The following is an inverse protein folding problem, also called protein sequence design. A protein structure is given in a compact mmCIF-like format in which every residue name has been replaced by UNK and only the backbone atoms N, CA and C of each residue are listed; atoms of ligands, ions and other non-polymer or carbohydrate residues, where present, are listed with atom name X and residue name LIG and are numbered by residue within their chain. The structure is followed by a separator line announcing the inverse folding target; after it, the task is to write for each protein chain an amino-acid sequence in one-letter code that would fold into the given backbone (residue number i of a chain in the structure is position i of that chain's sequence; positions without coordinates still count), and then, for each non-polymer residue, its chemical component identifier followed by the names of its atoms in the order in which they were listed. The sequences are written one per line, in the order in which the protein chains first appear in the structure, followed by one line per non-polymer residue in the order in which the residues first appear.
data_IF_015396029506
#
_entry.id   IF_015396029506
#
_cell.length_a   1.000
_cell.length_b   1.000
_cell.length_c   1.000
_cell.angle_alpha   90.00
_cell.angle_beta   90.00
_cell.angle_gamma   90.00
#
_symmetry.space_group_name_H-M   'P 1'
#
loop_
_entity.id
_entity.type
_entity.pdbx_description
1 polymer ?
#
# COMPACT_ATOMS: atom_id res chain seq x y z
N UNK A 1 -13.30 -12.04 -20.77
CA UNK A 1 -13.54 -10.32 -21.52
C UNK A 1 -12.36 -9.34 -20.71
N UNK A 2 -10.99 -9.56 -20.89
CA UNK A 2 -10.14 -8.32 -20.10
C UNK A 2 -11.13 -6.82 -20.57
N UNK A 3 -10.93 -6.52 -19.13
CA UNK A 3 -11.40 -4.85 -19.31
C UNK A 3 -10.15 -3.98 -19.76
N UNK A 4 -9.82 -3.81 -20.60
CA UNK A 4 -9.14 -3.34 -21.32
C UNK A 4 -9.12 -1.71 -21.38
N UNK A 5 -8.59 -1.30 -20.06
CA UNK A 5 -8.74 0.08 -20.07
C UNK A 5 -9.04 0.92 -19.25
N UNK A 6 -10.34 0.42 -18.06
CA UNK A 6 -9.88 1.16 -16.84
C UNK A 6 -9.44 1.15 -15.82
N UNK A 7 -8.42 2.34 -15.53
CA UNK A 7 -7.97 3.03 -14.36
C UNK A 7 -8.32 2.39 -13.16
N UNK A 8 -7.62 1.33 -12.54
CA UNK A 8 -7.94 0.83 -11.22
C UNK A 8 -8.33 2.10 -10.51
N UNK A 9 -9.25 1.74 -9.13
CA UNK A 9 -9.55 2.64 -7.86
C UNK A 9 -8.37 2.92 -7.04
N UNK A 10 -8.34 4.08 -6.21
CA UNK A 10 -7.54 3.87 -5.23
C UNK A 10 -6.83 2.51 -3.95
N UNK A 11 -8.66 2.25 -4.00
CA UNK A 11 -8.35 0.55 -3.29
C UNK A 11 -8.50 -0.55 -3.96
N UNK A 12 -8.85 -0.45 -5.55
CA UNK A 12 -7.99 -1.70 -6.12
C UNK A 12 -6.95 -1.95 -6.09
N UNK A 13 -5.58 -0.63 -6.44
CA UNK A 13 -4.62 -0.75 -6.27
C UNK A 13 -4.02 -0.40 -4.89
N UNK A 14 -4.48 -0.16 -4.05
CA UNK A 14 -4.10 -0.99 -2.46
C UNK A 14 -4.27 -2.45 -2.63
N UNK A 15 -5.67 -2.90 -2.93
CA UNK A 15 -5.33 -4.02 -2.62
C UNK A 15 -4.48 -5.17 -3.68
N UNK A 16 -4.51 -4.74 -4.56
CA UNK A 16 -3.31 -5.29 -5.87
C UNK A 16 -1.90 -5.27 -5.40
N UNK A 17 -1.84 -4.32 -4.65
CA UNK A 17 -0.45 -4.19 -3.98
C UNK A 17 -0.09 -5.14 -2.62
N UNK A 18 -1.27 -5.32 -2.03
CA UNK A 18 -0.78 -6.20 -0.97
C UNK A 18 -1.26 -7.46 -1.14
N UNK A 19 -1.98 -8.06 -2.57
CA UNK A 19 -1.85 -9.23 -3.11
C UNK A 19 -1.09 -9.49 -3.83
N UNK A 20 -0.02 -9.05 -3.98
CA UNK A 20 1.43 -9.09 -4.97
C UNK A 20 2.41 -9.50 -3.41
N UNK A 21 2.38 -8.52 -2.65
CA UNK A 21 3.45 -8.91 -1.43
C UNK A 21 3.06 -9.76 -0.54
N UNK A 22 1.63 -10.46 -0.52
CA UNK A 22 1.06 -11.99 0.42
C UNK A 22 1.54 -12.79 -0.29
N UNK A 23 1.71 -12.97 -1.23
CA UNK A 23 2.15 -14.11 -1.99
C UNK A 23 3.48 -14.67 -1.78
N UNK A 24 4.31 -13.83 -1.67
CA UNK A 24 5.79 -14.84 -1.20
C UNK A 24 5.51 -14.77 0.43
N UNK A 25 4.81 -13.96 1.47
CA UNK A 25 4.87 -14.28 2.60
C UNK A 25 4.01 -15.65 3.06
N UNK A 26 3.09 -16.00 2.05
CA UNK A 26 1.99 -16.86 2.66
C UNK A 26 3.36 -18.09 2.15
N UNK A 27 3.78 -18.19 1.11
CA UNK A 27 4.89 -19.15 0.54
C UNK A 27 5.57 -19.62 1.58
N UNK A 28 6.35 -18.65 2.49
CA UNK A 28 6.93 -19.09 3.72
C UNK A 28 6.48 -19.34 5.05
N UNK A 29 5.04 -19.73 5.12
CA UNK A 29 4.60 -20.27 6.00
C UNK A 29 4.70 -21.70 6.26
N UNK A 30 5.11 -21.92 7.79
CA UNK A 30 5.64 -23.22 8.60
C UNK A 30 4.19 -24.07 8.00
N UNK A 31 3.63 -23.84 7.56
CA UNK A 31 2.14 -24.73 7.39
C UNK A 31 1.93 -25.58 6.16
N UNK A 32 1.72 -27.22 6.41
CA UNK A 32 1.40 -28.03 4.99
C UNK A 32 0.02 -27.31 4.46
N UNK A 33 0.22 -27.56 3.15
CA UNK A 33 -0.88 -27.28 2.25
C UNK A 33 -2.47 -28.08 2.66
N UNK A 34 -3.37 -27.69 3.30
CA UNK A 34 -4.58 -27.86 3.40
C UNK A 34 -4.83 -27.81 4.90
N UNK A 35 -3.91 -27.19 5.56
CA UNK A 35 -4.17 -27.01 6.70
C UNK A 35 -5.51 -25.93 6.65
N UNK A 36 -5.97 -26.08 7.91
CA UNK A 36 -7.27 -25.19 8.19
C UNK A 36 -6.90 -23.80 8.71
N UNK A 37 -6.82 -22.65 8.73
CA UNK A 37 -6.38 -21.42 9.37
C UNK A 37 -7.94 -20.73 9.73
N UNK A 38 -7.49 -20.00 11.09
CA UNK A 38 -8.43 -18.70 11.10
C UNK A 38 -7.62 -17.24 11.45
N UNK A 39 -8.44 -16.42 10.22
CA UNK A 39 -8.07 -14.80 10.60
C UNK A 39 -8.30 -13.88 11.33
N UNK A 40 -7.71 -13.34 12.05
CA UNK A 40 -7.52 -12.77 13.26
C UNK A 40 -7.17 -11.13 13.03
N UNK A 41 -8.02 -10.15 12.63
CA UNK A 41 -7.18 -8.72 12.96
C UNK A 41 -7.36 -8.26 14.69
N UNK A 42 -6.10 -8.07 14.42
CA UNK A 42 -5.35 -7.17 16.06
C UNK A 42 -5.94 -6.54 16.44
N UNK A 43 -6.71 -5.30 15.18
CA UNK A 43 -6.93 -4.07 15.49
C UNK A 43 -8.22 -4.16 15.25
N UNK A 44 -9.31 -4.93 15.58
CA UNK A 44 -10.61 -4.67 15.08
C UNK A 44 -11.63 -3.77 14.85
N UNK A 45 -10.78 -2.58 15.01
CA UNK A 45 -11.40 -1.21 15.04
C UNK A 45 -10.94 -0.61 13.77
N UNK A 46 -10.49 -1.23 13.43
CA UNK A 46 -9.28 0.01 11.94
C UNK A 46 -10.63 -0.76 11.02
N UNK A 47 -11.28 0.06 10.48
CA UNK A 47 -12.34 -0.23 9.31
C UNK A 47 -11.54 -0.29 7.72
N UNK A 48 -10.07 -0.22 7.64
CA UNK A 48 -9.77 -0.69 6.60
C UNK A 48 -9.18 -2.16 6.84
N UNK A 49 -9.20 -3.01 7.60
CA UNK A 49 -8.58 -4.28 7.48
C UNK A 49 -9.48 -5.18 6.51
N UNK A 50 -10.79 -4.93 6.19
CA UNK A 50 -11.18 -5.48 5.02
C UNK A 50 -10.76 -6.05 3.90
N UNK A 51 -9.36 -4.42 3.38
CA UNK A 51 -8.78 -4.28 2.45
C UNK A 51 -7.40 -5.26 2.48
N UNK A 52 -6.99 -5.95 3.38
CA UNK A 52 -5.98 -6.51 3.80
C UNK A 52 -6.18 -7.71 3.91
N UNK A 53 -7.65 -8.44 4.53
CA UNK A 53 -8.18 -9.19 4.75
C UNK A 53 -8.69 -10.23 3.58
N UNK A 54 -9.32 -9.53 2.39
CA UNK A 54 -9.67 -10.16 0.97
C UNK A 54 -8.40 -10.56 0.22
N UNK A 55 -7.49 -9.98 0.53
CA UNK A 55 -6.60 -10.00 -0.38
C UNK A 55 -4.94 -11.28 0.28
N UNK A 56 -5.47 -11.56 2.03
CA UNK A 56 -5.03 -12.70 2.47
C UNK A 56 -5.91 -13.53 2.41
N UNK A 57 -7.13 -13.38 2.52
CA UNK A 57 -7.65 -15.16 2.34
C UNK A 57 -7.65 -15.71 0.72
N UNK A 58 -7.63 -14.50 -0.18
CA UNK A 58 -7.25 -15.08 -1.77
C UNK A 58 -6.04 -15.52 -1.87
N UNK A 59 -4.73 -15.14 -0.92
CA UNK A 59 -3.55 -15.81 -1.04
C UNK A 59 -3.34 -16.84 -0.54
N UNK A 60 -3.74 -16.94 0.65
CA UNK A 60 -3.88 -18.18 1.46
C UNK A 60 -4.77 -19.41 1.24
N UNK A 61 -5.75 -18.98 0.33
CA UNK A 61 -6.50 -20.03 -0.45
C UNK A 61 -6.18 -20.33 -1.72
N UNK A 62 -5.25 -19.39 -2.42
CA UNK A 62 -4.78 -19.93 -3.71
C UNK A 62 -3.02 -20.95 -3.26
N UNK A 63 -2.52 -20.99 -1.98
CA UNK A 63 -1.97 -21.78 -1.58
C UNK A 63 -2.01 -22.86 -1.33
N UNK A 64 -4.00 -22.79 -1.60
CA UNK A 64 -4.22 -24.73 -0.98
C UNK A 64 -4.78 -24.43 0.45
N UNK A 65 -4.54 -23.34 1.15
CA UNK A 65 -5.01 -23.36 2.69
C UNK A 65 -6.71 -23.62 2.84
N UNK A 66 -7.21 -23.70 3.70
CA UNK A 66 -8.45 -23.94 4.33
C UNK A 66 -8.94 -22.33 5.29
N UNK A 67 -9.39 -21.14 4.68
CA UNK A 67 -9.54 -20.56 5.61
C UNK A 67 -11.05 -20.57 6.64
N UNK A 68 -10.82 -20.60 7.65
CA UNK A 68 -12.33 -20.29 8.03
C UNK A 68 -12.94 -19.07 8.41
N UNK A 69 -14.25 -18.64 8.05
CA UNK A 69 -14.84 -17.72 8.64
C UNK A 69 -15.31 -17.02 9.84
N UNK A 70 -14.94 -18.07 10.90
CA UNK A 70 -15.37 -18.34 11.90
C UNK A 70 -14.65 -19.25 12.91
N UNK A 71 -14.24 -18.75 14.17
CA UNK A 71 -13.45 -19.44 14.82
C UNK A 71 -14.26 -20.50 15.43
N UNK A 72 -13.62 -21.67 15.29
CA UNK A 72 -14.29 -23.14 15.80
C UNK A 72 -14.47 -23.29 17.68
N UNK A 73 -15.20 -23.90 17.80
CA UNK A 73 -15.07 -23.98 19.45
C UNK A 73 -14.22 -24.92 19.72
N UNK A 74 -13.73 -25.45 19.16
CA UNK A 74 -13.35 -26.54 19.70
C UNK A 74 -11.37 -26.02 19.78
N UNK A 75 -10.83 -24.91 19.14
CA UNK A 75 -10.20 -24.25 19.52
C UNK A 75 -9.03 -25.21 18.78
N UNK A 76 -9.10 -25.89 18.12
CA UNK A 76 -7.91 -26.80 17.10
C UNK A 76 -7.69 -26.29 15.95
N UNK A 77 -7.31 -25.00 15.95
CA UNK A 77 -6.98 -23.93 14.92
C UNK A 77 -6.09 -23.12 14.80
N UNK A 78 -5.27 -22.94 13.92
CA UNK A 78 -4.09 -22.66 14.03
C UNK A 78 -4.42 -20.62 13.76
N UNK A 79 -4.03 -19.70 14.24
CA UNK A 79 -4.59 -18.36 14.26
C UNK A 79 -3.83 -17.60 13.50
N UNK A 80 -4.13 -17.22 12.16
CA UNK A 80 -2.76 -15.75 11.64
C UNK A 80 -3.64 -14.54 12.08
N UNK A 81 -3.22 -13.76 12.74
CA UNK A 81 -3.15 -12.37 13.11
C UNK A 81 -2.92 -11.57 12.19
N UNK A 82 -3.58 -10.54 11.92
CA UNK A 82 -3.08 -9.58 10.73
C UNK A 82 -3.22 -8.23 11.84
N UNK A 83 -2.62 -7.00 11.36
CA UNK A 83 -2.52 -5.50 11.83
C UNK A 83 -2.00 -4.89 10.65
N UNK A 84 -2.82 -4.43 10.21
CA UNK A 84 -2.77 -3.16 9.24
C UNK A 84 -2.29 -1.67 9.77
N UNK A 85 -0.68 -1.33 9.92
CA UNK A 85 -0.05 -0.62 10.59
C UNK A 85 -0.41 0.72 9.14
N UNK A 86 -0.15 0.73 8.08
CA UNK A 86 -0.29 1.71 7.04
C UNK A 86 -0.65 1.30 5.83
N UNK A 87 -1.79 2.13 5.09
CA UNK A 87 -2.38 2.12 3.28
C UNK A 87 -2.25 3.76 3.43
N UNK A 88 -1.29 3.74 2.50
CA UNK A 88 -0.98 5.11 2.08
C UNK A 88 -1.04 5.44 0.16
N UNK A 89 -2.07 6.27 -0.30
CA UNK A 89 -1.79 6.66 -1.16
C UNK A 89 -0.82 7.77 -2.02
N UNK A 90 0.08 8.36 -2.77
CA UNK A 90 0.99 9.22 -3.07
C UNK A 90 0.68 9.50 -4.37
N UNK A 91 -0.08 11.06 -4.44
CA UNK A 91 0.14 11.66 -5.79
C UNK A 91 1.32 12.67 -6.22
N UNK A 92 1.76 12.28 -7.50
CA UNK A 92 3.20 13.03 -7.78
C UNK A 92 3.10 13.07 -9.12
N UNK A 93 3.86 14.11 -9.53
CA UNK A 93 3.85 14.49 -11.40
C UNK A 93 4.73 13.68 -11.47
N UNK A 94 4.45 12.88 -12.51
CA UNK A 94 5.71 12.53 -13.54
C UNK A 94 6.23 12.72 -14.46
N UNK A 95 7.35 12.86 -14.05
CA UNK A 95 8.63 13.19 -14.57
C UNK A 95 9.12 12.84 -16.01
N UNK A 96 7.76 13.20 -16.90
CA UNK A 96 8.37 13.09 -18.81
C UNK A 96 9.15 14.04 -19.54
N UNK A 97 10.21 13.22 -19.72
CA UNK A 97 11.11 14.18 -20.67
C UNK A 97 11.51 15.53 -20.32
N UNK A 98 11.51 16.13 -21.55
CA UNK A 98 11.88 17.46 -21.60
C UNK A 98 10.95 18.64 -21.39
N UNK A 99 9.91 17.81 -21.67
CA UNK A 99 8.39 19.11 -21.42
C UNK A 99 7.78 18.57 -19.84
N UNK A 100 7.60 20.09 -19.19
CA UNK A 100 7.00 20.20 -17.75
C UNK A 100 6.05 20.31 -17.83
N UNK A 101 5.44 19.59 -18.71
CA UNK A 101 3.19 19.84 -19.20
C UNK A 101 3.12 18.64 -19.21
N UNK A 102 3.29 17.56 -18.82
CA UNK A 102 3.16 16.01 -18.68
C UNK A 102 1.84 15.77 -18.06
N UNK A 103 0.61 15.31 -18.45
CA UNK A 103 -1.15 15.27 -18.55
C UNK A 103 -1.26 14.67 -17.28
N UNK A 104 0.02 13.51 -16.67
CA UNK A 104 -0.27 12.58 -16.12
C UNK A 104 0.07 12.25 -14.83
N UNK A 105 -0.16 12.09 -13.74
CA UNK A 105 0.55 11.99 -12.44
C UNK A 105 0.94 10.64 -12.16
N UNK A 106 1.74 10.03 -11.63
CA UNK A 106 2.52 9.42 -10.71
C UNK A 106 1.69 8.96 -9.87
N UNK A 107 1.09 7.72 -9.43
CA UNK A 107 0.15 7.50 -8.13
C UNK A 107 1.08 6.44 -7.60
N UNK A 108 1.64 6.48 -6.41
CA UNK A 108 2.27 5.15 -5.75
C UNK A 108 1.47 4.77 -4.17
N UNK A 109 1.55 3.50 -4.67
CA UNK A 109 0.76 2.88 -2.81
C UNK A 109 1.86 2.27 -2.17
N UNK A 110 1.51 2.35 -0.85
CA UNK A 110 2.55 2.17 0.11
C UNK A 110 1.68 1.50 1.54
N UNK A 111 2.32 0.32 1.81
CA UNK A 111 1.39 -0.28 2.50
C UNK A 111 2.37 -1.04 3.56
N UNK A 112 2.23 -1.10 4.70
CA UNK A 112 2.82 -2.02 5.69
C UNK A 112 1.92 -2.94 6.71
N UNK A 113 2.09 -3.99 6.75
CA UNK A 113 1.16 -4.87 7.68
C UNK A 113 2.10 -5.98 8.01
N UNK A 114 1.26 -6.14 9.77
CA UNK A 114 2.10 -7.39 10.22
C UNK A 114 1.09 -8.48 10.08
N UNK A 115 1.81 -9.98 10.00
CA UNK A 115 1.24 -10.98 10.21
C UNK A 115 1.71 -11.39 11.35
N UNK A 116 1.17 -12.55 11.39
CA UNK A 116 1.86 -13.31 12.82
C UNK A 116 1.19 -14.57 13.07
N UNK A 117 1.78 -15.52 13.29
CA UNK A 117 0.83 -17.37 13.09
C UNK A 117 0.93 -17.65 14.17
N UNK A 118 -0.05 -18.45 15.15
CA UNK A 118 -0.04 -18.62 16.46
C UNK A 118 -0.63 -20.23 16.21
N UNK A 119 0.18 -20.99 16.78
CA UNK A 119 -0.05 -22.78 16.75
C UNK A 119 -1.54 -22.61 18.24
N UNK A 120 -2.84 -23.60 17.72
CA UNK A 120 -3.77 -23.94 18.26
C UNK A 120 -3.54 -24.80 19.24
N UNK A 121 -2.36 -26.00 19.14
CA UNK A 121 -1.88 -26.48 20.78
C UNK A 121 -1.67 -25.83 21.94
N UNK A 122 -0.57 -24.51 21.64
CA UNK A 122 0.44 -24.41 22.54
C UNK A 122 0.39 -22.93 22.91
N UNK A 123 -0.70 -22.35 21.97
CA UNK A 123 -0.47 -20.60 21.75
C UNK A 123 0.52 -20.22 21.11
N UNK A 124 1.95 -20.58 20.96
CA UNK A 124 2.86 -20.22 20.50
C UNK A 124 3.35 -19.45 19.28
N UNK A 125 3.62 -18.45 19.29
CA UNK A 125 3.72 -17.83 18.07
C UNK A 125 5.51 -18.58 17.12
N UNK A 126 4.86 -18.87 16.41
CA UNK A 126 5.60 -20.12 15.05
C UNK A 126 6.31 -18.96 14.18
N UNK A 127 5.63 -17.91 13.51
CA UNK A 127 5.93 -17.61 12.56
C UNK A 127 5.69 -15.76 12.99
N UNK A 128 6.69 -14.92 12.12
CA UNK A 128 6.15 -13.60 12.35
C UNK A 128 6.53 -12.92 11.05
N UNK A 129 5.43 -11.87 10.36
CA UNK A 129 6.85 -10.96 9.67
C UNK A 129 5.70 -9.76 9.10
N UNK A 130 6.80 -8.42 8.75
CA UNK A 130 6.46 -7.70 8.43
C UNK A 130 6.37 -7.44 6.67
N UNK A 131 4.72 -6.89 6.30
CA UNK A 131 5.02 -7.23 5.15
C UNK A 131 4.78 -5.52 4.68
N UNK A 132 5.55 -5.71 3.28
CA UNK A 132 5.75 -4.10 3.05
C UNK A 132 5.27 -4.37 1.58
N UNK A 133 4.18 -3.34 0.96
CA UNK A 133 2.89 -3.59 -0.05
C UNK A 133 3.84 -1.87 -0.89
N UNK A 134 4.11 -2.32 -2.15
CA UNK A 134 4.16 -1.15 -2.85
C UNK A 134 3.65 -1.66 -4.35
N UNK A 135 3.35 -0.40 -5.46
CA UNK A 135 2.59 -0.44 -6.38
C UNK A 135 2.46 0.44 -6.71
N UNK A 136 2.48 0.90 -8.41
CA UNK A 136 2.00 2.28 -8.42
C UNK A 136 1.68 2.53 -10.49
N UNK A 137 1.19 3.39 -10.42
CA UNK A 137 0.86 3.44 -12.38
C UNK A 137 1.07 4.55 -12.20
N UNK A 138 0.60 5.47 -14.02
CA UNK A 138 0.12 6.34 -14.44
C UNK A 138 -1.19 7.11 -14.41
N UNK A 139 -2.02 8.03 -13.67
CA UNK A 139 -3.19 8.40 -14.25
C UNK A 139 -3.29 10.04 -14.12
N UNK A 140 -4.44 10.03 -15.56
CA UNK A 140 -4.51 11.78 -16.08
C UNK A 140 -4.65 12.45 -14.62
N UNK A 141 -4.20 13.63 -15.15
CA UNK A 141 -4.29 14.74 -14.12
C UNK A 141 -5.68 15.18 -14.37
N UNK A 142 -6.28 14.77 -13.27
CA UNK A 142 -7.27 15.36 -13.27
C UNK A 142 -8.61 13.96 -12.81
N UNK A 143 -8.02 12.77 -13.10
CA UNK A 143 -8.62 11.72 -12.70
C UNK A 143 -7.86 11.47 -10.81
N UNK A 144 -7.87 12.22 -10.55
CA UNK A 144 -7.05 11.92 -9.16
C UNK A 144 -8.17 12.00 -7.74
N UNK A 145 -9.61 12.96 -8.32
CA UNK A 145 -10.69 13.54 -7.91
C UNK A 145 -11.81 12.18 -7.65
N UNK A 146 -11.67 11.86 -9.06
CA UNK A 146 -12.69 10.83 -9.20
C UNK A 146 -12.33 9.37 -8.51
N UNK A 147 -10.63 9.46 -7.92
CA UNK A 147 -9.94 7.73 -8.07
C UNK A 147 -10.13 7.64 -6.69
N UNK A 148 -10.36 8.16 -5.47
CA UNK A 148 -10.10 8.39 -4.12
C UNK A 148 -10.80 7.45 -3.26
N UNK A 149 -10.54 6.62 -2.84
CA UNK A 149 -10.77 5.37 -2.07
C UNK A 149 -11.47 5.58 -0.84
N UNK A 150 -12.05 6.62 -0.66
CA UNK A 150 -12.59 7.34 0.94
C UNK A 150 -12.01 7.78 1.65
N UNK A 151 -12.23 7.92 2.80
CA UNK A 151 -11.61 8.41 4.05
C UNK A 151 -10.64 7.25 4.63
N UNK A 152 -10.44 5.73 4.54
CA UNK A 152 -10.26 5.25 5.06
C UNK A 152 -8.56 5.06 4.49
N UNK A 153 -8.30 5.20 3.49
CA UNK A 153 -6.90 5.55 2.95
C UNK A 153 -6.28 6.74 3.21
N UNK A 154 -5.25 7.43 3.95
CA UNK A 154 -4.20 7.88 3.77
C UNK A 154 -3.76 8.61 2.32
N UNK A 155 -4.68 9.82 2.30
CA UNK A 155 -4.06 10.06 0.60
C UNK A 155 -2.99 11.63 0.82
N UNK A 156 -2.39 11.21 -0.09
CA UNK A 156 -1.09 12.74 0.40
C UNK A 156 -0.66 13.20 -1.22
N UNK A 157 -1.08 14.31 -1.35
CA UNK A 157 -0.78 14.83 -3.04
C UNK A 157 0.81 15.81 -2.93
N UNK A 158 1.58 14.87 -3.07
CA UNK A 158 2.91 15.66 -3.37
C UNK A 158 3.03 16.59 -4.46
N UNK A 159 2.50 17.87 -4.08
CA UNK A 159 2.61 18.85 -5.41
C UNK A 159 4.55 18.97 -5.54
N UNK A 160 4.89 18.43 -6.60
CA UNK A 160 6.57 18.39 -6.49
C UNK A 160 6.74 20.03 -7.47
N UNK A 161 6.84 21.08 -6.21
CA UNK A 161 7.39 22.21 -6.28
C UNK A 161 8.89 22.62 -7.20
N UNK A 162 8.92 22.82 -8.49
CA UNK A 162 10.44 22.42 -9.02
C UNK A 162 11.21 22.93 -8.36
N UNK A 163 11.95 22.43 -7.67
CA UNK A 163 13.08 22.90 -6.91
C UNK A 163 14.27 23.55 -7.58
N UNK A 164 14.06 23.61 -8.50
CA UNK A 164 15.21 24.08 -9.54
C UNK A 164 14.82 25.64 -10.26
N UNK A 165 13.55 25.77 -9.95
CA UNK A 165 13.34 27.05 -9.91
C UNK A 165 13.07 27.67 -8.95
N UNK A 166 12.85 27.60 -7.51
CA UNK A 166 13.58 27.74 -6.40
C UNK A 166 14.70 28.03 -6.11
N UNK A 167 15.58 27.37 -6.30
CA UNK A 167 17.12 27.36 -6.58
C UNK A 167 17.34 28.46 -7.39
N UNK A 168 17.12 28.41 -8.64
CA UNK A 168 17.14 29.65 -9.52
C UNK A 168 16.78 30.94 -9.10
N UNK A 169 15.13 30.90 -8.51
CA UNK A 169 14.98 32.22 -8.16
C UNK A 169 15.55 32.50 -6.96
N UNK A 170 16.22 31.56 -5.93
CA UNK A 170 17.32 32.32 -4.84
C UNK A 170 18.26 32.48 -5.16
N UNK A 171 19.10 31.76 -6.02
CA UNK A 171 20.42 31.91 -6.98
C UNK A 171 20.34 33.55 -7.41
N UNK A 172 19.41 33.77 -7.95
CA UNK A 172 18.89 35.35 -8.77
C UNK A 172 19.05 36.52 -7.66
N UNK A 173 17.88 35.98 -6.39
CA UNK A 173 17.85 36.96 -5.46
C UNK A 173 18.97 37.48 -4.75
N UNK A 174 20.02 36.31 -4.49
CA UNK A 174 21.44 36.44 -3.59
C UNK A 174 22.42 37.07 -4.47
N UNK A 175 22.15 36.48 -5.78
CA UNK A 175 23.29 37.41 -6.96
C UNK A 175 23.37 38.82 -6.99
N UNK A 176 21.48 38.71 -6.76
CA UNK A 176 21.56 40.23 -6.95
C UNK A 176 21.38 41.18 -5.75
N UNK A 177 21.49 40.78 -4.48
CA UNK A 177 21.65 41.53 -3.47
C UNK A 177 23.24 41.67 -3.70
N UNK A 178 24.40 40.56 -3.60
CA UNK A 178 25.55 41.09 -4.03
C UNK A 178 26.13 41.39 -4.93
N UNK A 179 25.49 42.04 -5.78
CA UNK A 179 25.36 42.93 -7.10
C UNK A 179 25.26 44.19 -6.10
N UNK A 180 24.27 44.27 -5.58
CA UNK A 180 23.70 45.98 -4.81
C UNK A 180 24.76 45.93 -3.62
N UNK A 181 24.90 45.70 -2.86
CA UNK A 181 26.21 45.76 -1.88
C UNK A 181 27.78 45.79 -2.45
N UNK A 182 28.02 44.97 -3.46
CA UNK A 182 29.58 45.50 -3.84
C UNK A 182 29.54 46.82 -4.90
N UNK A 183 28.87 46.90 -5.07
CA UNK A 183 28.93 48.12 -6.86
C UNK A 183 28.18 49.91 -5.96
N UNK A 184 27.66 49.74 -5.13
CA UNK A 184 27.38 50.99 -4.22
C UNK A 184 28.32 51.27 -3.20
#
# INVERSE_FOLDING_TARGET
ESSEGQIPTDLELVNQAFAQALVRQVDALPLVAGSRLYLQAEDKENEANWVVEDALIDALQKRGYRVLVRQPEDGEVDVVFYRLVRARVVYSQAKQGFFPWGKELRREVYGDLFLRLETAADHVVRWDRRVQAYDWDLVPKGGGEVLGGGDMIEQTVIKVENKAIERSLSAGIVGGLFYIFFIL
#
